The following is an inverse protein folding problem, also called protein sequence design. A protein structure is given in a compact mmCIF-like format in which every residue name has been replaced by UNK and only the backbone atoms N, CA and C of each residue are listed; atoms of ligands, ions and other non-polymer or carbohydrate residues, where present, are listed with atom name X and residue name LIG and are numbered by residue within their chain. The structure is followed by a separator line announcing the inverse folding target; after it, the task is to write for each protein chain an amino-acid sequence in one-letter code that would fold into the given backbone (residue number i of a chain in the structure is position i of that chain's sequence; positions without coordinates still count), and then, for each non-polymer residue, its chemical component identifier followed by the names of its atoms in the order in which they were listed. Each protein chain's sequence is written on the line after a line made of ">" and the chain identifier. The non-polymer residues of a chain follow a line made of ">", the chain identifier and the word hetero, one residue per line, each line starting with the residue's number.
data_IF_682799433390
#
_entry.id   IF_682799433390
#
_cell.length_a   1.000
_cell.length_b   1.000
_cell.length_c   1.000
_cell.angle_alpha   90.00
_cell.angle_beta   90.00
_cell.angle_gamma   90.00
#
_symmetry.space_group_name_H-M   'P 1'
#
loop_
_entity.id
_entity.type
_entity.pdbx_description
1 polymer ?
#
# COMPACT_ATOMS: atom_id res chain seq x y z
N UNK A 1 -4.36 -7.38 5.41
CA UNK A 1 -5.61 -7.04 5.09
C UNK A 1 -6.03 -5.88 4.55
N UNK A 2 -6.54 -5.78 3.30
CA UNK A 2 -6.72 -4.91 2.46
C UNK A 2 -8.04 -4.55 2.89
N UNK A 3 -8.13 -3.08 2.76
CA UNK A 3 -9.14 -2.18 3.46
C UNK A 3 -10.49 -2.02 2.29
N UNK A 4 -11.19 -2.09 2.61
CA UNK A 4 -12.55 -2.20 1.52
C UNK A 4 -12.68 -0.49 0.38
N UNK A 5 -12.27 0.54 1.47
CA UNK A 5 -11.61 1.25 0.84
C UNK A 5 -10.56 1.23 -0.12
N UNK A 6 -9.44 0.79 -0.29
CA UNK A 6 -8.71 0.18 -1.02
C UNK A 6 -9.01 -0.65 -2.14
N UNK A 7 -10.31 -1.56 -1.89
CA UNK A 7 -10.90 -1.89 -2.76
C UNK A 7 -11.63 -1.70 -3.71
N UNK A 8 -12.52 -0.15 -3.49
CA UNK A 8 -13.22 0.63 -4.35
C UNK A 8 -12.07 1.17 -4.89
N UNK A 9 -11.09 1.57 -4.76
CA UNK A 9 -10.08 2.60 -5.64
C UNK A 9 -9.62 1.28 -6.65
N UNK A 10 -9.37 0.46 -6.44
CA UNK A 10 -8.92 -0.56 -7.49
C UNK A 10 -10.05 -0.68 -8.42
N UNK A 11 -11.34 -0.79 -8.02
CA UNK A 11 -12.79 -1.23 -8.48
C UNK A 11 -12.75 0.15 -9.35
N UNK A 12 -12.67 1.45 -9.44
CA UNK A 12 -12.70 3.13 -9.94
C UNK A 12 -11.32 2.80 -10.77
N UNK A 13 -9.88 2.10 -10.59
CA UNK A 13 -8.94 2.44 -11.68
C UNK A 13 -9.37 1.58 -13.05
N UNK A 14 -9.99 0.29 -11.93
CA UNK A 14 -10.28 -0.31 -13.56
C UNK A 14 -11.21 0.17 -14.33
N UNK A 15 -12.45 0.37 -13.59
CA UNK A 15 -13.69 1.13 -14.89
C UNK A 15 -13.52 2.43 -15.17
N UNK A 16 -11.84 3.16 -14.66
CA UNK A 16 -11.30 3.99 -15.41
C UNK A 16 -10.90 3.66 -16.85
N UNK A 17 -9.94 2.52 -16.39
CA UNK A 17 -9.62 1.84 -17.67
C UNK A 17 -10.07 1.43 -19.16
N UNK A 18 -10.78 0.49 -18.39
CA UNK A 18 -12.02 -0.05 -19.35
C UNK A 18 -12.73 0.92 -19.98
N UNK A 19 -13.19 1.85 -19.50
CA UNK A 19 -14.12 2.68 -20.55
C UNK A 19 -13.66 4.29 -20.77
N UNK A 20 -12.15 4.64 -20.64
CA UNK A 20 -11.33 5.32 -21.51
C UNK A 20 -10.48 4.59 -22.42
N UNK A 21 -9.92 2.96 -22.40
CA UNK A 21 -9.51 2.49 -23.84
C UNK A 21 -10.47 1.93 -24.56
N UNK A 22 -12.07 1.88 -24.18
CA UNK A 22 -13.12 1.61 -24.90
C UNK A 22 -13.10 0.05 -25.31
N UNK A 23 -12.32 -0.65 -24.05
CA UNK A 23 -12.70 -1.83 -24.33
C UNK A 23 -13.78 -2.70 -23.91
N UNK A 24 -14.18 -3.53 -25.10
CA UNK A 24 -15.07 -4.57 -25.14
C UNK A 24 -15.34 -5.56 -23.93
N UNK A 25 -14.24 -6.37 -23.83
CA UNK A 25 -14.21 -7.42 -22.39
C UNK A 25 -14.31 -6.90 -21.11
N UNK A 26 -15.30 -7.03 -20.76
CA UNK A 26 -15.37 -6.82 -19.17
C UNK A 26 -14.95 -8.17 -18.58
N UNK A 27 -15.02 -9.27 -18.65
CA UNK A 27 -13.92 -10.47 -18.13
C UNK A 27 -12.75 -9.86 -18.41
N UNK A 28 -12.00 -9.61 -19.25
CA UNK A 28 -10.80 -9.45 -19.51
C UNK A 28 -10.52 -8.20 -18.43
N UNK A 29 -11.51 -7.17 -17.94
CA UNK A 29 -11.05 -6.19 -17.40
C UNK A 29 -10.87 -6.53 -15.56
N UNK A 30 -11.80 -7.03 -15.44
CA UNK A 30 -12.40 -8.07 -14.20
C UNK A 30 -10.79 -8.49 -13.83
N UNK A 31 -10.57 -9.78 -14.71
CA UNK A 31 -9.42 -10.77 -14.43
C UNK A 31 -8.21 -9.35 -14.31
N UNK A 32 -8.13 -8.36 -14.64
CA UNK A 32 -7.24 -7.64 -14.99
C UNK A 32 -7.84 -6.68 -12.94
N UNK A 33 -8.34 -5.92 -12.99
CA UNK A 33 -8.97 -6.01 -11.88
C UNK A 33 -8.56 -6.90 -10.54
N UNK A 34 -8.94 -7.93 -10.29
CA UNK A 34 -8.75 -8.99 -9.84
C UNK A 34 -6.97 -8.99 -9.29
N UNK A 35 -6.46 -9.51 -10.35
CA UNK A 35 -4.50 -9.14 -10.36
C UNK A 35 -4.06 -8.04 -9.41
N UNK A 36 -5.19 -6.58 -10.01
CA UNK A 36 -4.60 -5.58 -9.09
C UNK A 36 -4.60 -5.51 -8.00
N UNK A 37 -5.86 -6.21 -7.13
CA UNK A 37 -5.66 -6.27 -5.91
C UNK A 37 -4.85 -7.61 -5.21
N UNK A 38 -4.85 -8.51 -6.01
CA UNK A 38 -3.62 -9.56 -5.69
C UNK A 38 -1.98 -8.91 -5.96
N UNK A 39 -1.75 -8.35 -6.67
CA UNK A 39 -0.64 -6.69 -6.80
C UNK A 39 -0.30 -5.89 -5.42
N UNK A 40 -1.63 -5.60 -4.98
CA UNK A 40 -1.83 -4.80 -3.36
C UNK A 40 -0.98 -4.95 -2.61
N UNK A 41 -1.63 -6.89 -2.55
CA UNK A 41 -1.26 -7.72 -1.73
C UNK A 41 0.46 -8.34 -1.31
N UNK A 42 0.70 -8.34 -2.58
CA UNK A 42 2.17 -8.75 -2.88
C UNK A 42 3.16 -7.45 -2.75
N UNK A 43 2.91 -5.93 -2.46
CA UNK A 43 3.05 -4.92 -2.12
C UNK A 43 3.67 -4.76 -0.84
N UNK A 44 2.32 -5.69 -0.14
CA UNK A 44 2.46 -5.64 1.46
C UNK A 44 3.71 -6.51 1.60
N UNK A 45 4.01 -7.55 1.17
CA UNK A 45 5.58 -8.38 1.27
C UNK A 45 6.84 -7.79 0.78
N UNK A 46 6.15 -6.74 -0.15
CA UNK A 46 7.76 -6.10 -1.03
C UNK A 46 8.13 -5.42 -0.13
N UNK A 47 7.50 -4.25 0.42
CA UNK A 47 7.56 -2.98 1.38
C UNK A 47 8.08 -3.81 2.80
N UNK A 48 7.50 -4.99 3.28
CA UNK A 48 7.83 -5.31 4.91
C UNK A 48 9.06 -5.97 4.79
N UNK A 49 9.85 -6.44 3.66
CA UNK A 49 11.30 -7.25 3.53
C UNK A 49 11.93 -6.21 3.18
N UNK A 50 11.94 -4.62 3.21
CA UNK A 50 12.99 -3.71 2.78
C UNK A 50 13.82 -3.63 4.57
N UNK A 51 13.23 -3.58 5.75
CA UNK A 51 14.55 -3.23 6.62
C UNK A 51 15.14 -4.32 6.85
N UNK A 52 14.53 -6.09 6.67
CA UNK A 52 15.63 -6.99 6.53
C UNK A 52 16.84 -6.47 5.21
N UNK A 53 16.36 -6.42 4.10
CA UNK A 53 17.77 -6.55 3.23
C UNK A 53 18.35 -4.91 3.57
N UNK A 54 18.15 -3.94 4.18
CA UNK A 54 18.69 -2.85 4.40
C UNK A 54 19.81 -3.32 5.66
N UNK A 55 18.85 -4.01 6.66
CA UNK A 55 19.96 -4.51 7.92
C UNK A 55 20.79 -5.81 7.22
N UNK A 56 20.65 -6.47 6.35
CA UNK A 56 21.58 -7.37 5.40
C UNK A 56 22.75 -6.54 5.00
N UNK A 57 22.08 -5.57 3.95
CA UNK A 57 23.15 -4.59 3.65
C UNK A 57 24.40 -3.84 4.39
N UNK A 58 23.71 -3.36 5.58
CA UNK A 58 24.45 -3.19 6.78
C UNK A 58 25.74 -3.74 7.47
N UNK A 59 25.32 -5.03 7.55
CA UNK A 59 26.24 -6.10 7.96
C UNK A 59 27.04 -6.74 7.32
N UNK A 60 26.89 -6.66 5.61
CA UNK A 60 27.92 -6.75 4.87
C UNK A 60 28.86 -5.64 4.57
N UNK A 61 28.51 -4.40 4.66
CA UNK A 61 29.64 -3.30 5.19
C UNK A 61 30.13 -3.43 6.43
N UNK A 62 29.90 -4.04 7.47
CA UNK A 62 30.53 -3.94 9.15
C UNK A 62 31.30 -5.24 8.44
N UNK A 63 31.36 -6.20 8.02
CA UNK A 63 32.38 -7.74 7.66
C UNK A 63 33.17 -6.78 6.49
N UNK A 64 32.80 -6.01 5.45
CA UNK A 64 33.82 -5.44 4.52
C UNK A 64 34.80 -4.75 5.53
N UNK A 65 34.54 -4.22 6.17
CA UNK A 65 35.06 -3.06 7.10
C UNK A 65 36.00 -3.33 8.22
N UNK A 66 36.10 -4.37 8.40
CA UNK A 66 36.65 -5.60 9.33
C UNK A 66 37.90 -6.42 8.35
N UNK A 67 37.85 -5.98 7.20
CA UNK A 67 39.02 -6.55 6.16
C UNK A 67 39.91 -5.63 5.37
N UNK A 68 39.73 -4.52 5.98
CA UNK A 68 40.88 -3.47 5.83
C UNK A 68 42.02 -3.43 5.82
N UNK A 69 42.95 -3.12 5.28
CA UNK A 69 43.92 -2.81 5.29
C UNK A 69 44.43 -2.57 6.24
N UNK A 70 44.02 -1.64 7.11
CA UNK A 70 44.31 -0.69 8.34
C UNK A 70 42.82 -0.67 8.91
N UNK A 71 42.09 -1.78 9.42
CA UNK A 71 41.02 -1.38 10.09
C UNK A 71 41.01 -0.98 11.60
N UNK A 72 40.18 0.04 11.65
CA UNK A 72 40.04 1.04 12.86
C UNK A 72 39.78 0.25 13.96
N UNK A 73 39.33 0.87 15.33
CA UNK A 73 38.89 0.04 16.51
C UNK A 73 37.22 -0.14 16.04
N UNK A 74 36.80 0.61 15.27
CA UNK A 74 34.79 0.84 14.93
C UNK A 74 34.81 -0.40 14.34
N UNK A 75 35.66 -0.10 12.79
CA UNK A 75 36.06 -0.97 12.76
C UNK A 75 35.80 -2.72 12.84
N UNK A 76 36.39 -3.16 13.59
CA UNK A 76 36.68 -4.44 14.70
C UNK A 76 35.70 -4.41 15.27
N UNK A 77 35.25 -3.37 16.21
CA UNK A 77 33.86 -3.72 17.02
C UNK A 77 32.74 -2.48 16.41
N UNK A 78 32.31 -2.81 15.51
CA UNK A 78 30.92 -2.27 15.16
C UNK A 78 30.06 -2.79 16.29
N UNK A 79 29.03 -1.42 15.97
CA UNK A 79 27.84 -1.60 16.72
C UNK A 79 26.85 -2.40 15.98
N UNK A 80 26.46 -3.28 16.33
CA UNK A 80 25.66 -4.16 15.64
C UNK A 80 24.15 -4.08 16.22
N UNK A 81 23.70 -2.60 17.12
CA UNK A 81 22.34 -2.69 17.43
C UNK A 81 21.41 -2.95 16.30
N UNK A 82 21.33 -2.26 15.44
CA UNK A 82 20.49 -2.11 14.03
C UNK A 82 20.67 -3.61 13.51
N UNK A 83 21.73 -4.28 13.00
CA UNK A 83 21.84 -5.35 12.36
C UNK A 83 20.87 -6.68 13.33
N UNK A 84 21.18 -6.62 14.17
CA UNK A 84 20.34 -7.41 15.68
C UNK A 84 18.92 -7.15 16.11
N UNK A 85 18.33 -6.07 15.41
CA UNK A 85 17.10 -5.62 15.66
C UNK A 85 16.15 -6.90 15.85
N UNK A 86 15.26 -6.82 16.90
CA UNK A 86 14.54 -7.86 17.06
C UNK A 86 13.24 -7.82 16.14
N UNK A 87 12.53 -7.00 15.71
CA UNK A 87 11.74 -7.21 14.51
C UNK A 87 12.29 -7.09 13.60
N UNK A 88 13.44 -6.66 13.04
CA UNK A 88 13.87 -7.37 11.91
C UNK A 88 13.57 -8.82 11.74
N UNK A 89 14.67 -9.32 12.42
CA UNK A 89 14.70 -10.86 12.50
C UNK A 89 13.06 -11.48 13.04
N UNK A 90 12.49 -11.27 13.75
CA UNK A 90 10.97 -11.48 13.75
C UNK A 90 10.52 -11.91 12.08
N UNK A 91 10.50 -10.50 11.19
CA UNK A 91 10.17 -10.52 9.78
C UNK A 91 11.40 -11.39 8.94
N UNK A 92 12.38 -11.27 9.11
CA UNK A 92 13.08 -12.40 8.77
C UNK A 92 12.45 -13.84 8.78
N UNK A 93 12.68 -14.19 9.29
CA UNK A 93 12.40 -15.68 9.70
C UNK A 93 11.20 -15.86 9.99
N UNK A 94 10.17 -15.29 9.41
CA UNK A 94 8.60 -15.51 9.46
C UNK A 94 8.84 -16.40 8.07
N UNK A 95 7.65 -17.78 8.51
CA UNK A 95 7.74 -18.46 7.22
C UNK A 95 6.51 -18.08 6.06
N UNK A 96 5.36 -17.46 6.84
CA UNK A 96 4.68 -16.34 5.79
C UNK A 96 5.46 -15.28 4.57
N UNK A 97 6.20 -14.79 5.66
CA UNK A 97 6.66 -13.99 4.35
C UNK A 97 7.73 -14.68 3.67
N UNK A 98 8.28 -15.45 4.42
CA UNK A 98 9.34 -15.87 3.20
C UNK A 98 8.66 -16.79 2.15
N UNK A 99 7.62 -17.68 2.23
CA UNK A 99 7.31 -18.54 1.64
C UNK A 99 6.15 -17.35 0.33
N UNK A 100 5.61 -16.42 0.70
CA UNK A 100 4.78 -15.52 0.35
C UNK A 100 5.71 -14.93 -1.27
N UNK A 101 7.08 -14.08 -0.68
CA UNK A 101 7.98 -13.61 -1.26
C UNK A 101 8.36 -14.87 -2.45
N UNK A 102 8.62 -16.27 -1.89
CA UNK A 102 9.55 -17.09 -2.65
C UNK A 102 8.34 -17.31 -4.07
N UNK A 103 7.54 -17.49 -3.24
CA UNK A 103 5.96 -17.88 -4.30
C UNK A 103 6.24 -16.75 -5.55
N UNK A 104 5.81 -15.61 -5.23
CA UNK A 104 5.64 -15.07 -5.91
C UNK A 104 6.98 -13.86 -6.54
N UNK A 105 8.14 -14.24 -6.46
CA UNK A 105 9.43 -14.08 -6.98
C UNK A 105 9.62 -12.47 -6.49
N UNK A 106 9.26 -11.97 -5.14
CA UNK A 106 9.49 -10.66 -4.54
C UNK A 106 10.44 -10.75 -3.95
N UNK A 107 11.68 -9.22 -3.98
CA UNK A 107 12.66 -9.17 -3.45
C UNK A 107 13.01 -7.62 -3.98
N UNK A 108 14.58 -7.32 -3.58
CA UNK A 108 15.00 -6.30 -3.61
C UNK A 108 16.32 -6.78 -4.34
N UNK A 109 16.95 -7.37 -4.93
CA UNK A 109 18.09 -8.11 -5.35
C UNK A 109 18.44 -7.14 -6.74
N UNK A 110 17.65 -6.66 -7.45
CA UNK A 110 17.46 -5.92 -8.37
C UNK A 110 17.95 -4.19 -8.36
N UNK A 111 17.53 -4.47 -6.84
CA UNK A 111 17.38 -2.36 -7.14
C UNK A 111 18.83 -2.12 -5.91
N UNK A 112 20.01 -2.86 -5.65
CA UNK A 112 20.81 -2.38 -4.95
C UNK A 112 21.70 -0.92 -4.56
N UNK A 113 20.83 -0.02 -5.48
CA UNK A 113 21.75 1.49 -5.49
C UNK A 113 19.66 1.75 -4.34
N UNK A 114 19.32 1.11 -4.80
CA UNK A 114 17.96 1.90 -3.81
C UNK A 114 18.01 1.30 -2.58
N UNK A 115 18.39 -0.16 -2.36
CA UNK A 115 18.50 -0.10 -0.87
C UNK A 115 19.91 0.28 0.07
N UNK A 116 20.90 0.90 -0.90
CA UNK A 116 22.48 1.57 -0.46
C UNK A 116 21.78 3.18 -0.04
N UNK A 117 20.26 3.87 -0.84
CA UNK A 117 20.21 5.33 -0.58
C UNK A 117 19.15 5.24 0.66
N UNK A 118 18.77 4.38 0.78
CA UNK A 118 17.60 3.97 1.87
C UNK A 118 18.47 3.85 2.97
N UNK A 119 18.93 2.91 3.10
CA UNK A 119 20.58 2.85 4.10
C UNK A 119 20.81 3.80 4.54
N UNK A 120 21.45 4.91 3.17
CA UNK A 120 21.92 6.13 3.67
C UNK A 120 21.19 6.84 4.47
N UNK A 121 19.71 7.39 3.63
CA UNK A 121 18.83 7.91 4.55
C UNK A 121 18.63 7.40 6.00
N UNK A 122 18.29 6.12 5.66
CA UNK A 122 18.34 5.81 7.46
C UNK A 122 19.76 6.24 8.84
N UNK A 123 20.84 6.18 8.12
CA UNK A 123 22.16 6.44 8.81
C UNK A 123 22.07 7.85 9.05
N UNK A 124 21.02 8.63 8.46
CA UNK A 124 21.11 10.00 8.78
C UNK A 124 20.23 10.91 9.48
N UNK A 125 18.64 10.02 9.55
CA UNK A 125 17.72 9.89 10.32
C UNK A 125 18.20 10.08 12.29
N UNK A 126 17.57 11.41 12.85
CA UNK A 126 18.05 11.72 13.98
C UNK A 126 17.32 10.30 14.51
N UNK A 127 15.81 9.87 14.88
CA UNK A 127 15.33 8.48 15.40
C UNK A 127 16.91 7.16 15.26
N UNK A 128 17.04 7.18 14.28
CA UNK A 128 18.19 5.87 13.97
C UNK A 128 19.43 6.15 14.68
N UNK A 129 20.03 7.92 14.64
CA UNK A 129 21.22 8.02 15.21
C UNK A 129 20.93 7.82 17.06
N UNK A 130 19.87 8.13 17.77
CA UNK A 130 19.05 8.45 19.06
C UNK A 130 19.27 6.86 19.13
N UNK A 131 18.30 5.77 17.95
CA UNK A 131 18.46 4.49 18.83
C UNK A 131 19.74 3.92 18.95
N UNK A 132 20.68 4.18 18.03
CA UNK A 132 22.24 3.74 17.73
C UNK A 132 23.10 3.95 19.50
N UNK A 133 22.97 5.01 19.60
CA UNK A 133 23.09 6.02 20.79
C UNK A 133 22.81 5.30 22.15
N UNK A 134 21.51 4.74 22.35
CA UNK A 134 21.11 4.11 23.25
C UNK A 134 21.39 3.06 23.55
N UNK A 135 21.93 2.74 24.98
CA UNK A 135 23.36 1.69 25.24
C UNK A 135 21.94 0.29 25.80
N UNK A 136 20.69 0.95 26.31
CA UNK A 136 19.61 -0.07 26.27
C UNK A 136 18.70 -0.60 25.29
N UNK A 137 18.57 -2.03 25.44
CA UNK A 137 18.09 -2.83 23.96
C UNK A 137 17.12 -3.48 24.62
N UNK A 138 15.59 -2.60 23.75
CA UNK A 138 14.16 -2.92 24.26
C UNK A 138 13.69 -3.03 23.33
N UNK A 139 12.98 -4.06 23.23
CA UNK A 139 11.95 -4.77 21.70
C UNK A 139 10.89 -3.67 21.39
N UNK A 140 10.77 -2.57 22.33
CA UNK A 140 9.97 -1.25 21.58
C UNK A 140 10.62 -0.45 21.35
N UNK A 141 12.17 -0.23 21.53
CA UNK A 141 12.89 0.56 20.98
C UNK A 141 13.22 -0.29 19.10
N UNK A 142 13.60 -1.37 19.69
CA UNK A 142 13.56 -1.93 17.74
C UNK A 142 12.02 -2.24 17.16
N UNK A 143 11.01 -1.88 17.81
CA UNK A 143 9.92 -2.09 17.20
C UNK A 143 9.79 -0.22 16.42
N UNK A 144 10.02 0.63 17.48
CA UNK A 144 9.80 2.28 16.92
C UNK A 144 11.00 2.41 16.41
N UNK A 145 12.28 2.25 15.72
CA UNK A 145 12.99 2.59 14.70
C UNK A 145 12.24 2.16 13.53
N UNK A 146 11.82 0.69 13.47
CA UNK A 146 11.69 -0.01 11.98
C UNK A 146 9.86 0.51 11.98
N UNK A 147 8.98 1.30 13.10
CA UNK A 147 8.17 1.98 12.56
C UNK A 147 8.12 2.98 12.24
N UNK A 148 9.12 3.80 12.55
CA UNK A 148 9.26 5.50 12.31
C UNK A 148 10.32 5.40 10.54
N UNK A 149 10.98 4.40 10.39
CA UNK A 149 11.97 4.12 9.14
C UNK A 149 10.33 3.76 7.56
N UNK A 150 8.97 3.02 8.25
CA UNK A 150 7.84 2.93 7.67
C UNK A 150 7.19 4.06 7.22
N UNK A 151 7.49 4.71 8.16
CA UNK A 151 6.46 6.09 8.32
C UNK A 151 7.36 6.96 7.48
N UNK A 152 8.71 6.91 7.20
CA UNK A 152 9.43 8.43 6.24
C UNK A 152 9.17 7.43 4.47
N UNK A 153 8.83 6.00 4.40
CA UNK A 153 9.16 5.56 3.34
C UNK A 153 8.23 6.35 2.35
N UNK A 154 6.69 7.07 3.02
CA UNK A 154 5.73 7.83 2.06
C UNK A 154 6.01 8.92 1.59
N UNK A 155 7.76 9.18 1.84
CA UNK A 155 8.19 10.59 1.34
C UNK A 155 9.27 10.16 0.19
N UNK A 156 9.92 9.10 0.09
CA UNK A 156 10.79 8.49 -1.10
C UNK A 156 10.84 8.43 -2.34
N UNK A 157 11.19 9.74 -3.11
CA UNK A 157 11.15 9.73 -4.22
C UNK A 157 11.55 8.32 -5.26
N UNK A 158 12.74 7.66 -4.40
CA UNK A 158 13.64 7.10 -5.00
C UNK A 158 12.99 5.12 -4.92
N UNK A 159 11.75 5.44 -3.81
CA UNK A 159 11.52 4.11 -3.70
C UNK A 159 10.37 3.72 -4.56
N UNK A 160 9.51 5.35 -5.11
CA UNK A 160 8.10 5.29 -5.68
C UNK A 160 8.57 5.16 -7.23
N UNK A 161 9.54 5.88 -7.20
CA UNK A 161 10.42 5.39 -8.72
C UNK A 161 10.37 3.69 -9.19
N UNK A 162 10.95 3.58 -8.28
CA UNK A 162 11.75 1.94 -8.29
C UNK A 162 9.99 0.90 -7.99
N UNK A 163 9.32 1.58 -7.59
CA UNK A 163 8.12 0.53 -7.36
C UNK A 163 7.03 0.88 -8.55
N UNK A 164 7.34 1.87 -9.20
CA UNK A 164 6.52 2.23 -10.22
C UNK A 164 7.29 1.39 -11.57
N UNK A 165 8.61 0.85 -11.56
CA UNK A 165 9.63 0.49 -12.63
C UNK A 165 8.52 -1.07 -12.45
N UNK A 166 8.84 -1.36 -11.43
CA UNK A 166 8.56 -2.66 -10.46
C UNK A 166 6.83 -3.08 -11.02
N UNK A 167 5.88 -2.50 -11.00
CA UNK A 167 4.66 -2.44 -11.58
C UNK A 167 3.88 -1.47 -11.14
N UNK A 168 3.17 -0.72 -12.21
CA UNK A 168 2.26 0.43 -12.28
C UNK A 168 0.90 -0.34 -11.65
N UNK A 169 0.82 -1.31 -10.93
CA UNK A 169 -0.44 -1.68 -10.77
C UNK A 169 -0.44 -1.29 -8.94
N UNK A 170 0.60 -0.62 -8.70
CA UNK A 170 1.75 -0.38 -7.19
C UNK A 170 1.56 0.73 -6.58
N UNK A 171 1.21 1.56 -7.96
CA UNK A 171 0.69 3.46 -8.09
C UNK A 171 -0.14 3.86 -7.06
N UNK A 172 0.02 4.49 -5.99
CA UNK A 172 -0.84 4.88 -5.31
C UNK A 172 -1.37 4.38 -3.93
N UNK A 173 -0.74 2.99 -4.23
CA UNK A 173 -0.92 2.05 -3.15
C UNK A 173 -0.29 2.16 -1.30
N UNK A 174 0.96 2.66 -1.79
CA UNK A 174 2.19 2.54 -0.59
C UNK A 174 1.53 3.00 0.34
N UNK A 175 0.77 4.08 0.97
CA UNK A 175 0.60 4.86 2.13
C UNK A 175 -0.78 3.63 2.60
N UNK A 176 -1.63 2.79 2.19
CA UNK A 176 -2.24 2.03 2.31
C UNK A 176 -1.42 0.40 2.81
N UNK A 177 -0.32 0.70 2.40
CA UNK A 177 0.45 -0.80 2.45
C UNK A 177 1.32 -0.19 3.62
N UNK A 178 1.58 0.94 3.95
CA UNK A 178 2.69 1.07 4.66
C UNK A 178 1.97 1.18 6.78
N UNK A 179 0.41 1.83 6.14
CA UNK A 179 -0.55 1.52 7.24
C UNK A 179 -0.87 0.47 7.80
N UNK A 180 -1.30 -0.67 6.74
CA UNK A 180 -1.08 -1.99 6.85
C UNK A 180 0.00 -2.47 7.72
N UNK A 181 1.18 -2.38 7.69
CA UNK A 181 2.68 -2.70 8.22
C UNK A 181 2.42 -2.45 9.01
N UNK A 182 2.31 -1.19 10.19
CA UNK A 182 2.66 -0.48 11.32
C UNK A 182 1.54 -0.87 12.40
N UNK A 183 0.78 -1.59 11.29
CA UNK A 183 -0.76 -1.82 12.26
C UNK A 183 -0.29 -3.42 12.57
N UNK A 184 0.38 -4.31 11.81
CA UNK A 184 1.20 -5.68 12.27
C UNK A 184 2.11 -5.31 13.04
N UNK A 185 2.92 -3.93 12.64
CA UNK A 185 3.81 -4.08 13.47
C UNK A 185 3.88 -3.56 15.13
N UNK A 186 2.46 -3.08 15.56
CA UNK A 186 2.17 -2.46 16.82
C UNK A 186 1.47 -3.57 17.42
N UNK A 187 1.10 -4.60 16.95
CA UNK A 187 0.71 -5.87 17.33
C UNK A 187 1.83 -7.05 18.02
N UNK A 188 2.88 -7.26 17.97
CA UNK A 188 4.16 -7.88 18.04
C UNK A 188 4.45 -7.41 19.08
N UNK A 189 5.02 -8.40 20.11
CA UNK A 189 5.27 -8.49 21.24
C UNK A 189 6.60 -9.34 21.67
N UNK A 190 7.58 -9.29 22.68
CA UNK A 190 8.42 -9.59 22.74
C UNK A 190 8.88 -11.07 22.62
N UNK A 191 7.44 -11.64 22.94
CA UNK A 191 7.08 -12.87 23.07
C UNK A 191 6.70 -13.98 21.70
N UNK A 192 6.79 -13.08 20.86
CA UNK A 192 6.40 -13.18 19.81
C UNK A 192 7.70 -14.23 18.74
N UNK A 193 7.73 -15.52 18.12
CA UNK A 193 8.70 -15.99 17.66
C UNK A 193 8.76 -15.82 16.07
N UNK A 194 7.50 -15.40 15.45
CA UNK A 194 6.86 -15.06 14.24
C UNK A 194 5.86 -13.66 13.81
N UNK A 195 5.46 -13.64 13.00
CA UNK A 195 4.87 -12.22 12.30
C UNK A 195 3.91 -12.82 11.85
N UNK A 196 2.70 -12.90 12.38
CA UNK A 196 1.43 -13.00 12.24
C UNK A 196 0.64 -11.51 11.06
N UNK A 197 0.85 -12.47 9.87
CA UNK A 197 0.60 -11.64 8.50
C UNK A 197 -0.82 -11.71 8.56
N UNK A 198 -1.33 -10.36 7.74
CA UNK A 198 -2.99 -10.30 8.05
C UNK A 198 -3.47 -11.21 6.94
N UNK A 199 -4.62 -11.62 6.59
CA UNK A 199 -4.74 -12.52 5.21
C UNK A 199 -5.29 -11.06 4.11
N UNK A 200 -5.08 -11.66 2.70
CA UNK A 200 -5.54 -10.84 1.94
C UNK A 200 -7.00 -9.73 1.84
N UNK A 201 -8.29 -10.29 2.50
CA UNK A 201 -9.10 -10.10 2.42
C UNK A 201 -9.91 -10.12 4.00
N UNK A 202 -10.51 -9.23 4.46
CA UNK A 202 -11.13 -8.87 5.68
C UNK A 202 -12.18 -10.26 6.15
N UNK A 203 -12.73 -10.20 4.59
CA UNK A 203 -14.06 -10.94 4.55
C UNK A 203 -14.22 -11.87 3.49
N UNK A 204 -14.80 -13.26 3.86
CA UNK A 204 -14.88 -13.96 2.38
C UNK A 204 -15.77 -13.13 1.42
N UNK A 205 -16.52 -12.60 1.50
CA UNK A 205 -17.54 -12.04 0.74
C UNK A 205 -16.44 -10.28 0.01
N UNK A 206 -15.41 -10.41 0.22
CA UNK A 206 -14.92 -8.72 -0.32
C UNK A 206 -14.65 -9.01 -1.41
N UNK A 207 -14.05 -10.60 -2.07
CA UNK A 207 -13.73 -11.08 -3.75
C UNK A 207 -15.17 -10.38 -4.46
N UNK A 208 -15.91 -11.13 -3.90
CA UNK A 208 -17.65 -10.70 -4.48
C UNK A 208 -18.17 -9.59 -4.36
N UNK A 209 -17.59 -8.82 -3.03
CA UNK A 209 -17.85 -7.54 -3.54
C UNK A 209 -17.10 -6.71 -4.57
N UNK A 210 -15.66 -7.05 -4.60
CA UNK A 210 -15.28 -6.40 -5.90
C UNK A 210 -15.72 -6.55 -7.12
N UNK A 211 -15.84 -8.16 -7.56
CA UNK A 211 -16.64 -8.30 -8.56
C UNK A 211 -18.15 -7.25 -9.17
N UNK A 212 -18.53 -7.93 -8.19
CA UNK A 212 -19.79 -7.27 -8.47
C UNK A 212 -19.98 -5.91 -8.21
N UNK A 213 -19.52 -4.98 -7.77
CA UNK A 213 -19.26 -3.69 -7.72
C UNK A 213 -18.65 -3.18 -9.51
N UNK A 214 -17.84 -3.92 -9.52
CA UNK A 214 -17.36 -3.77 -11.10
C UNK A 214 -18.17 -3.85 -12.06
N UNK A 215 -18.87 -5.24 -12.17
CA UNK A 215 -19.73 -5.77 -13.06
C UNK A 215 -20.71 -4.67 -13.01
N UNK A 216 -21.72 -4.24 -11.74
CA UNK A 216 -22.97 -3.85 -11.76
C UNK A 216 -22.71 -2.17 -12.01
N UNK A 217 -21.46 -1.59 -12.24
CA UNK A 217 -21.40 -0.13 -12.43
C UNK A 217 -21.29 -0.40 -14.21
N UNK A 218 -20.43 -1.13 -14.43
CA UNK A 218 -20.49 -1.49 -16.08
C UNK A 218 -21.61 -1.06 -17.09
N UNK A 219 -22.24 -2.69 -16.91
CA UNK A 219 -23.96 -2.99 -16.69
C UNK A 219 -24.69 -2.22 -17.07
N UNK A 220 -24.73 -0.90 -15.90
CA UNK A 220 -25.82 0.14 -16.10
C UNK A 220 -24.75 1.38 -15.74
N UNK A 221 -24.13 1.68 -16.62
CA UNK A 221 -23.43 2.73 -16.51
C UNK A 221 -24.44 4.20 -17.52
N UNK A 222 -25.02 3.59 -18.50
CA UNK A 222 -25.81 4.52 -19.20
C UNK A 222 -26.64 5.04 -18.28
N UNK A 223 -27.44 3.77 -17.66
CA UNK A 223 -28.65 4.54 -16.70
C UNK A 223 -28.38 5.60 -15.55
N UNK A 224 -26.85 4.90 -14.96
CA UNK A 224 -26.82 5.93 -14.18
C UNK A 224 -26.31 7.32 -14.47
N UNK A 225 -25.74 7.20 -15.89
CA UNK A 225 -25.71 8.85 -15.87
C UNK A 225 -26.87 9.50 -16.18
N UNK A 226 -28.06 8.85 -16.72
CA UNK A 226 -29.12 9.23 -16.77
C UNK A 226 -29.86 9.92 -15.47
N UNK A 227 -29.32 9.37 -14.70
CA UNK A 227 -29.74 9.54 -13.24
C UNK A 227 -28.94 10.75 -12.93
N UNK A 228 -27.72 11.15 -12.95
CA UNK A 228 -26.57 12.23 -12.48
C UNK A 228 -27.37 12.82 -13.41
N UNK A 229 -27.25 13.11 -14.57
CA UNK A 229 -27.79 14.18 -15.51
C UNK A 229 -29.00 14.99 -14.88
N UNK A 230 -29.93 14.39 -14.84
CA UNK A 230 -31.53 14.64 -14.06
C UNK A 230 -31.34 15.16 -12.48
N UNK A 231 -29.86 14.73 -11.58
CA UNK A 231 -29.75 15.80 -10.16
C UNK A 231 -28.67 16.58 -10.48
N UNK A 232 -28.33 16.77 -11.92
CA UNK A 232 -27.19 17.55 -11.81
C UNK A 232 -27.69 18.81 -12.86
N UNK A 233 -28.94 18.87 -13.18
CA UNK A 233 -29.33 20.07 -14.01
C UNK A 233 -28.91 21.26 -14.00
N UNK A 234 -28.99 21.64 -12.55
CA UNK A 234 -28.37 22.72 -12.05
C UNK A 234 -26.99 23.57 -12.09
N UNK A 235 -26.08 22.22 -12.76
CA UNK A 235 -24.82 22.76 -12.74
C UNK A 235 -24.29 22.58 -14.34
N UNK A 236 -23.49 23.00 -14.47
CA UNK A 236 -23.15 23.36 -15.96
C UNK A 236 -22.12 21.86 -15.99
N UNK A 237 -23.02 21.25 -16.56
CA UNK A 237 -22.79 19.78 -17.41
C UNK A 237 -21.18 19.08 -17.72
N UNK A 238 -20.79 20.33 -19.04
CA UNK A 238 -19.76 20.57 -19.26
C UNK A 238 -18.06 20.54 -18.16
N UNK A 239 -18.91 21.05 -17.07
CA UNK A 239 -17.78 21.14 -16.32
C UNK A 239 -17.06 20.09 -15.09
N UNK A 240 -19.00 18.88 -15.32
CA UNK A 240 -18.87 17.20 -14.46
C UNK A 240 -17.51 16.67 -15.31
N UNK A 241 -16.27 16.69 -14.17
CA UNK A 241 -15.02 16.01 -14.43
C UNK A 241 -15.60 14.20 -14.73
N UNK A 242 -14.78 13.77 -15.65
CA UNK A 242 -14.96 12.37 -16.43
C UNK A 242 -15.40 11.08 -14.63
N UNK A 243 -14.20 11.97 -14.17
CA UNK A 243 -14.03 10.74 -13.02
C UNK A 243 -15.35 11.27 -11.51
N UNK A 244 -15.32 12.59 -11.88
CA UNK A 244 -16.66 12.31 -10.98
C UNK A 244 -17.54 11.43 -11.22
N UNK A 245 -18.22 11.53 -12.64
CA UNK A 245 -19.10 10.76 -13.30
C UNK A 245 -19.16 9.50 -12.58
N UNK A 246 -17.56 9.39 -12.64
CA UNK A 246 -17.02 7.53 -12.56
C UNK A 246 -18.05 7.30 -11.00
N UNK A 247 -17.21 7.99 -10.57
CA UNK A 247 -17.68 7.92 -8.43
C UNK A 247 -19.09 7.91 -8.64
N UNK A 248 -19.57 8.74 -9.01
CA UNK A 248 -20.97 8.72 -8.07
C UNK A 248 -21.72 7.59 -9.03
N UNK A 249 -21.70 7.11 -10.49
CA UNK A 249 -21.76 6.16 -10.83
C UNK A 249 -21.83 4.77 -9.70
N UNK A 250 -20.43 4.62 -9.36
CA UNK A 250 -20.13 3.19 -8.91
C UNK A 250 -20.57 3.78 -7.12
N UNK A 251 -20.65 4.31 -6.79
CA UNK A 251 -21.35 4.76 -5.37
C UNK A 251 -22.93 4.39 -5.49
N UNK A 252 -23.52 4.88 -6.90
CA UNK A 252 -24.87 4.37 -7.41
C UNK A 252 -24.74 3.07 -7.63
N UNK A 253 -24.29 2.02 -7.73
CA UNK A 253 -23.96 1.07 -7.87
C UNK A 253 -23.89 0.12 -6.87
N UNK A 254 -23.09 0.83 -5.56
CA UNK A 254 -23.15 -0.29 -4.47
C UNK A 254 -24.12 0.19 -3.64
N UNK A 255 -24.66 1.43 -3.62
CA UNK A 255 -26.19 1.64 -2.72
C UNK A 255 -27.25 0.73 -3.22
N UNK A 256 -27.19 0.70 -4.34
CA UNK A 256 -28.25 -0.60 -4.92
C UNK A 256 -27.76 -1.81 -4.68
N UNK A 257 -26.55 -2.41 -5.28
CA UNK A 257 -26.19 -3.72 -5.03
C UNK A 257 -26.07 -3.96 -3.46
N UNK A 258 -25.48 -3.81 -2.73
CA UNK A 258 -25.06 -3.58 -1.35
C UNK A 258 -26.02 -3.62 -0.13
N UNK A 259 -27.27 -3.77 0.16
CA UNK A 259 -28.43 -3.02 0.84
C UNK A 259 -27.47 -3.46 2.59
N UNK A 260 -26.87 -4.48 2.73
CA UNK A 260 -26.38 -4.85 3.27
C UNK A 260 -25.06 -3.76 4.53
N UNK A 261 -24.60 -2.47 3.89
CA UNK A 261 -23.87 -1.62 3.70
C UNK A 261 -23.93 -0.47 4.06
N UNK A 262 -24.48 0.15 5.21
CA UNK A 262 -25.37 1.52 5.61
C UNK A 262 -24.96 2.49 4.48
N UNK A 263 -25.98 3.39 4.16
CA UNK A 263 -25.96 4.34 3.18
C UNK A 263 -24.81 5.30 3.67
N UNK A 264 -24.98 5.80 4.67
CA UNK A 264 -24.10 6.64 5.24
C UNK A 264 -22.29 6.22 4.79
N UNK A 265 -22.26 4.88 5.24
CA UNK A 265 -20.85 4.44 4.86
C UNK A 265 -20.64 4.59 3.57
N UNK A 266 -21.34 4.20 2.94
CA UNK A 266 -21.24 4.30 1.15
C UNK A 266 -20.88 5.79 0.90
N UNK A 267 -21.46 6.41 1.54
CA UNK A 267 -21.79 8.29 1.05
C UNK A 267 -20.27 8.92 1.67
N UNK A 268 -20.03 8.35 2.75
CA UNK A 268 -18.43 9.01 3.04
C UNK A 268 -17.65 8.29 2.43
N UNK A 269 -17.13 6.99 2.19
CA UNK A 269 -16.05 6.10 1.25
C UNK A 269 -16.32 6.64 0.27
N UNK A 270 -17.11 7.17 -0.52
CA UNK A 270 -17.23 7.99 -2.24
C UNK A 270 -16.49 9.03 -2.13
N UNK A 271 -17.42 10.19 -0.70
CA UNK A 271 -16.53 11.53 -0.97
C UNK A 271 -15.23 11.54 -0.40
N UNK A 272 -14.32 10.64 0.14
CA UNK A 272 -13.50 10.56 0.75
C UNK A 272 -12.58 9.95 -0.62
N UNK A 273 -12.95 8.98 -1.36
CA UNK A 273 -12.12 9.03 -2.62
C UNK A 273 -12.03 9.70 -3.45
N UNK A 274 -12.75 10.67 -3.59
CA UNK A 274 -12.86 11.74 -4.57
C UNK A 274 -12.10 12.56 -4.52
N UNK A 275 -11.71 13.32 -3.10
CA UNK A 275 -10.58 14.41 -2.36
C UNK A 275 -9.51 13.85 -2.77
N UNK A 276 -9.12 12.51 -3.15
CA UNK A 276 -7.66 12.30 -3.70
C UNK A 276 -7.92 12.02 -5.52
N UNK A 277 -9.05 11.04 -5.80
CA UNK A 277 -8.91 10.99 -7.52
C UNK A 277 -9.19 11.57 -8.33
N UNK A 278 -10.23 12.97 -7.74
CA UNK A 278 -10.43 13.66 -8.56
C UNK A 278 -10.27 15.58 -8.56
N UNK A 279 -10.85 16.34 -9.01
CA UNK A 279 -10.39 17.50 -9.05
C UNK A 279 -10.69 18.35 -7.90
N UNK A 280 -10.02 19.75 -7.52
CA UNK A 280 -10.41 20.19 -5.95
C UNK A 280 -11.99 20.62 -6.08
N UNK A 281 -12.46 20.47 -5.40
CA UNK A 281 -13.82 21.09 -5.00
C UNK A 281 -15.00 19.40 -5.93
N UNK A 282 -14.48 18.47 -5.97
CA UNK A 282 -15.00 17.17 -6.38
C UNK A 282 -15.98 16.55 -5.49
N UNK A 283 -15.18 16.33 -4.30
CA UNK A 283 -15.77 16.38 -3.15
C UNK A 283 -16.73 16.68 -2.65
N UNK A 284 -17.47 18.20 -2.43
CA UNK A 284 -18.41 19.06 -2.29
C UNK A 284 -19.52 18.88 -3.23
N UNK A 285 -19.21 18.81 -4.44
CA UNK A 285 -20.17 18.27 -5.49
C UNK A 285 -20.51 16.51 -5.60
N UNK A 286 -19.84 15.49 -5.11
CA UNK A 286 -20.58 14.44 -5.49
C UNK A 286 -21.53 14.31 -3.81
N UNK A 287 -20.77 14.59 -2.93
CA UNK A 287 -21.78 15.10 -1.67
C UNK A 287 -23.45 15.88 -1.87
N UNK A 288 -23.04 16.80 -2.81
CA UNK A 288 -24.43 17.47 -2.73
C UNK A 288 -25.42 16.32 -3.82
N UNK A 289 -24.62 15.80 -5.00
CA UNK A 289 -25.75 14.81 -5.83
C UNK A 289 -25.99 13.40 -4.95
N UNK A 290 -25.23 12.86 -4.56
CA UNK A 290 -25.53 11.50 -3.44
C UNK A 290 -26.36 11.92 -2.49
#
# INVERSE_FOLDING_TARGET
>A
MLSRRLLRIKVVKALFAHLKSGADNMIASEKTLMASVDKAYDLYFQILTLPVEIARYAQQRQELAKQKKLPTFEDLNPNTKFVENGVIRIIANSDAVNDHTAARKLGWTRYPELIRTLYGQLTESDYYKEYMQCEERSFDDDRRLVEDFFKELQSCEALDDALEEMSILWNDDLPYIVMMILRTLSNLRPSHTDLKVPPKFKSAEDPEFVKTLFEKTLVNYDSYQDYIERYTSNWDVERIVFMDNLILATAMAELISFPSIPVKVTLDEWIEISKYYSTPGSSTFINGVL
#
